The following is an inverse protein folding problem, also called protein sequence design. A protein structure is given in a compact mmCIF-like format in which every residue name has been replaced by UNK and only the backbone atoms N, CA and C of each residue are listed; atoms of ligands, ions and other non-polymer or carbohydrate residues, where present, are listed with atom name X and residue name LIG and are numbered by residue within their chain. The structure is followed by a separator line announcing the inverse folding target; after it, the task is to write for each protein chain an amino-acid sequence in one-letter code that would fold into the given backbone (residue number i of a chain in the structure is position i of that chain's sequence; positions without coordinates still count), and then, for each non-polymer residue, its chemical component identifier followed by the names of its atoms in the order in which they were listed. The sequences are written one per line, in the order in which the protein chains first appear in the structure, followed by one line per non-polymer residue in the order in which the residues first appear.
data_IF_473046473272
#
_entry.id   IF_473046473272
#
_cell.length_a   1.000
_cell.length_b   1.000
_cell.length_c   1.000
_cell.angle_alpha   90.00
_cell.angle_beta   90.00
_cell.angle_gamma   90.00
#
_symmetry.space_group_name_H-M   'P 1'
#
loop_
_entity.id
_entity.type
_entity.pdbx_description
1 polymer ?
#
# COMPACT_ATOMS: atom_id res chain seq x y z
N UNK A 1 -8.97 -17.24 -25.41
CA UNK A 1 -9.90 -16.42 -24.50
C UNK A 1 -9.94 -15.28 -23.61
N UNK A 2 -11.06 -14.77 -23.65
CA UNK A 2 -10.86 -13.02 -23.50
C UNK A 2 -11.46 -12.96 -21.88
N UNK A 3 -10.72 -12.97 -20.97
CA UNK A 3 -11.01 -12.42 -19.34
C UNK A 3 -10.19 -11.86 -18.59
N UNK A 4 -11.08 -10.16 -18.47
CA UNK A 4 -11.25 -9.85 -17.18
C UNK A 4 -9.82 -8.86 -16.80
N UNK A 5 -9.39 -8.21 -17.97
CA UNK A 5 -8.73 -7.36 -17.82
C UNK A 5 -9.51 -5.96 -17.82
N UNK A 6 -10.81 -5.64 -17.04
CA UNK A 6 -11.39 -4.77 -16.91
C UNK A 6 -11.07 -3.44 -16.99
N UNK A 7 -11.20 -2.53 -17.87
CA UNK A 7 -10.78 -1.35 -18.82
C UNK A 7 -9.65 -0.60 -17.51
N UNK A 8 -8.33 -1.00 -18.02
CA UNK A 8 -7.13 -0.92 -17.07
C UNK A 8 -6.70 0.42 -17.31
N UNK A 9 -6.96 1.16 -18.70
CA UNK A 9 -6.68 2.52 -19.00
C UNK A 9 -8.38 3.53 -18.39
N UNK A 10 -9.43 2.73 -18.32
CA UNK A 10 -10.20 3.65 -18.11
C UNK A 10 -9.92 4.08 -16.36
N UNK A 11 -9.86 2.85 -15.66
CA UNK A 11 -9.43 2.57 -14.30
C UNK A 11 -8.39 3.65 -13.94
N UNK A 12 -7.18 3.81 -14.67
CA UNK A 12 -6.22 4.35 -14.49
C UNK A 12 -6.48 6.19 -14.66
N UNK A 13 -7.42 5.92 -15.82
CA UNK A 13 -7.39 7.44 -16.06
C UNK A 13 -8.23 8.42 -15.00
N UNK A 14 -9.43 7.25 -14.10
CA UNK A 14 -10.80 7.97 -13.65
C UNK A 14 -9.96 7.99 -11.87
N UNK A 15 -8.80 7.16 -11.70
CA UNK A 15 -7.77 6.98 -10.44
C UNK A 15 -7.19 8.39 -10.65
N UNK A 16 -6.40 8.55 -11.35
CA UNK A 16 -5.45 9.55 -11.83
C UNK A 16 -6.41 11.11 -11.63
N UNK A 17 -7.56 11.31 -11.89
CA UNK A 17 -8.54 12.60 -11.69
C UNK A 17 -9.05 12.10 -10.73
N UNK A 18 -9.30 11.34 -10.15
CA UNK A 18 -9.52 11.35 -8.51
C UNK A 18 -8.68 11.60 -7.56
N UNK A 19 -7.13 11.45 -8.22
CA UNK A 19 -5.80 11.34 -7.12
C UNK A 19 -5.98 13.42 -7.29
N UNK A 20 -5.74 13.57 -8.45
CA UNK A 20 -5.39 15.24 -8.77
C UNK A 20 -6.35 16.15 -7.56
N UNK A 21 -7.78 15.76 -7.71
CA UNK A 21 -8.99 16.34 -6.59
C UNK A 21 -8.57 16.15 -5.00
N UNK A 22 -7.86 15.22 -4.58
CA UNK A 22 -7.62 14.76 -3.35
C UNK A 22 -6.17 15.64 -2.73
N UNK A 23 -5.47 15.87 -4.24
CA UNK A 23 -4.16 16.10 -3.72
C UNK A 23 -4.35 17.83 -3.55
N UNK A 24 -5.12 18.37 -4.46
CA UNK A 24 -5.76 19.59 -4.21
C UNK A 24 -6.77 20.44 -3.06
N UNK A 25 -7.37 19.15 -2.43
CA UNK A 25 -7.71 19.27 -1.45
C UNK A 25 -6.90 19.37 -0.12
N UNK A 26 -5.89 18.34 -0.32
CA UNK A 26 -4.86 18.17 0.99
C UNK A 26 -3.54 18.80 1.06
N UNK A 27 -3.53 19.41 -0.11
CA UNK A 27 -2.99 20.86 -0.27
C UNK A 27 -3.21 22.01 0.03
N UNK A 28 -4.98 21.97 0.44
CA UNK A 28 -5.43 23.47 0.79
C UNK A 28 -5.38 23.27 2.44
N UNK A 29 -5.32 22.19 2.92
CA UNK A 29 -4.82 21.79 4.21
C UNK A 29 -4.37 20.38 4.98
N UNK A 30 -2.56 20.74 4.97
CA UNK A 30 -2.13 19.76 4.86
C UNK A 30 -2.25 19.13 6.53
N UNK A 31 -2.59 19.49 7.83
CA UNK A 31 -3.03 19.14 8.77
C UNK A 31 -4.65 18.37 8.54
N UNK A 32 -4.64 18.12 7.78
CA UNK A 32 -6.27 17.17 7.70
C UNK A 32 -5.88 15.72 7.00
N UNK A 33 -5.87 14.86 8.11
CA UNK A 33 -5.29 13.45 7.84
C UNK A 33 -6.03 12.71 7.06
N UNK A 34 -7.41 12.90 7.47
CA UNK A 34 -8.42 12.49 6.56
C UNK A 34 -8.26 12.49 4.68
N UNK A 35 -7.51 13.90 4.27
CA UNK A 35 -7.62 13.95 3.18
C UNK A 35 -5.83 13.38 2.94
N UNK A 36 -5.16 13.31 3.44
CA UNK A 36 -3.96 12.80 3.21
C UNK A 36 -4.18 11.39 3.26
N UNK A 37 -4.75 10.79 4.13
CA UNK A 37 -5.25 9.32 3.67
C UNK A 37 -5.97 8.89 2.19
N UNK A 38 -6.80 9.64 1.92
CA UNK A 38 -7.63 9.81 0.87
C UNK A 38 -6.54 9.55 -0.18
N UNK A 39 -5.45 10.55 -0.38
CA UNK A 39 -4.37 10.39 -1.71
C UNK A 39 -3.70 9.27 -1.45
N UNK A 40 -3.27 8.86 -0.21
CA UNK A 40 -2.50 7.81 -0.26
C UNK A 40 -3.28 6.43 -0.53
N UNK A 41 -4.30 6.15 -0.33
CA UNK A 41 -5.15 5.53 -1.27
C UNK A 41 -5.78 4.78 -2.95
N UNK A 42 -5.58 6.48 -3.03
CA UNK A 42 -5.49 6.85 -4.53
C UNK A 42 -4.44 6.05 -5.19
N UNK A 43 -3.77 6.68 -4.73
CA UNK A 43 -1.97 5.99 -5.24
C UNK A 43 -2.18 4.59 -5.14
N UNK A 44 -2.11 4.32 -3.91
CA UNK A 44 -2.00 2.46 -3.70
C UNK A 44 -3.07 2.02 -4.98
N UNK A 45 -4.19 2.51 -5.43
CA UNK A 45 -5.11 2.08 -6.42
C UNK A 45 -4.47 2.17 -7.87
N UNK A 46 -3.73 3.55 -8.24
CA UNK A 46 -2.96 3.88 -9.35
C UNK A 46 -1.84 2.53 -9.49
N UNK A 47 -0.96 2.55 -8.50
CA UNK A 47 -0.11 1.23 -8.26
C UNK A 47 -0.77 -0.23 -8.39
N UNK A 48 -2.10 -0.17 -8.47
CA UNK A 48 -2.51 -1.72 -8.60
C UNK A 48 -2.74 -1.50 -10.26
N UNK A 49 -3.27 -0.53 -10.44
CA UNK A 49 -3.00 -0.26 -11.87
C UNK A 49 -2.09 -0.60 -12.93
N UNK A 50 -1.54 0.41 -12.69
CA UNK A 50 -0.02 0.03 -12.99
C UNK A 50 1.22 -1.07 -13.41
N UNK A 51 1.06 -1.89 -12.21
CA UNK A 51 1.35 -3.33 -11.99
C UNK A 51 0.45 -4.09 -13.01
N UNK A 52 -0.69 -3.92 -12.68
CA UNK A 52 -1.75 -4.93 -13.74
C UNK A 52 -1.18 -4.65 -15.22
N UNK A 53 -0.85 -3.34 -15.60
CA UNK A 53 -0.69 -2.93 -17.09
C UNK A 53 1.08 -3.20 -17.57
N UNK A 54 1.30 -4.01 -16.53
CA UNK A 54 2.94 -4.00 -16.19
C UNK A 54 4.08 -2.75 -16.41
N UNK A 55 3.32 -2.00 -15.57
CA UNK A 55 4.21 -0.40 -15.78
C UNK A 55 5.12 -0.75 -14.38
N UNK A 56 5.87 -1.38 -14.29
CA UNK A 56 6.43 -1.65 -12.41
C UNK A 56 7.34 -0.46 -12.03
N UNK A 57 7.82 0.14 -13.36
CA UNK A 57 8.61 2.02 -12.25
C UNK A 57 7.29 2.71 -11.90
N UNK A 58 6.14 2.74 -12.95
CA UNK A 58 4.88 3.74 -12.75
C UNK A 58 4.70 3.06 -11.61
N UNK A 59 4.45 1.45 -10.81
CA UNK A 59 3.59 0.55 -9.68
C UNK A 59 4.41 1.24 -8.93
N UNK A 60 5.51 1.43 -8.82
CA UNK A 60 6.69 1.40 -7.51
C UNK A 60 6.77 3.00 -7.17
N UNK A 61 6.42 3.46 -8.03
CA UNK A 61 6.53 5.25 -7.83
C UNK A 61 4.97 5.80 -7.21
N UNK A 62 4.02 4.84 -7.37
CA UNK A 62 2.62 5.52 -7.18
C UNK A 62 2.83 4.47 -5.58
N UNK A 63 3.33 3.21 -4.91
CA UNK A 63 3.52 3.03 -3.82
C UNK A 63 3.88 3.55 -2.60
N UNK A 64 5.63 4.13 -3.12
CA UNK A 64 6.71 4.57 -2.81
C UNK A 64 5.62 5.86 -1.98
N UNK A 65 5.25 6.70 -2.99
CA UNK A 65 4.71 8.01 -2.21
C UNK A 65 2.97 7.94 -1.40
N UNK A 66 2.71 6.62 -1.73
CA UNK A 66 1.55 6.12 -0.68
C UNK A 66 2.04 5.68 0.57
N UNK A 67 3.54 4.86 0.54
CA UNK A 67 3.87 4.86 1.70
C UNK A 67 4.38 5.77 2.58
N UNK A 68 5.01 7.15 1.80
CA UNK A 68 5.56 7.94 2.66
C UNK A 68 4.49 8.73 3.17
N UNK A 69 3.00 8.85 2.91
CA UNK A 69 1.86 9.87 3.47
C UNK A 69 1.57 8.50 4.50
N UNK A 70 1.40 7.28 4.35
CA UNK A 70 1.12 6.41 5.40
C UNK A 70 1.94 6.43 6.39
N UNK A 71 3.46 6.77 6.53
CA UNK A 71 4.22 6.61 7.77
C UNK A 71 4.18 7.93 8.15
N UNK A 72 3.55 8.99 7.64
CA UNK A 72 3.24 10.45 8.06
C UNK A 72 2.51 10.88 8.71
N UNK A 73 1.38 9.97 8.88
CA UNK A 73 -0.16 9.43 9.09
C UNK A 73 0.64 8.89 10.36
N UNK A 74 0.92 7.67 10.55
CA UNK A 74 1.21 6.88 11.35
C UNK A 74 2.30 6.93 12.54
N UNK A 75 2.77 8.45 12.16
CA UNK A 75 3.70 9.06 13.11
C UNK A 75 2.82 9.98 13.84
N UNK A 76 2.12 10.64 13.38
CA UNK A 76 1.16 11.58 14.29
C UNK A 76 0.27 11.08 15.01
N UNK A 77 -0.02 9.64 15.14
CA UNK A 77 -0.52 8.90 15.69
C UNK A 77 0.07 7.57 16.02
N UNK A 78 0.97 6.83 16.80
CA UNK A 78 1.33 5.82 16.46
C UNK A 78 0.41 4.35 17.16
N UNK A 79 -0.78 5.39 17.89
CA UNK A 79 -1.86 4.31 18.78
C UNK A 79 -2.58 4.14 17.39
N UNK A 80 -2.96 4.73 16.40
CA UNK A 80 -3.74 4.25 15.52
C UNK A 80 -3.81 3.26 14.52
N UNK A 81 -4.32 2.00 14.99
CA UNK A 81 -4.12 1.06 14.38
C UNK A 81 -4.24 0.92 13.08
N UNK A 82 -5.28 1.68 12.72
CA UNK A 82 -6.03 2.00 11.02
C UNK A 82 -4.75 2.51 10.19
N UNK A 83 -4.20 3.44 10.43
CA UNK A 83 -3.11 3.84 9.85
C UNK A 83 -2.14 3.03 10.19
N UNK A 84 -1.59 2.43 10.93
CA UNK A 84 -0.59 1.50 10.92
C UNK A 84 -0.85 0.35 9.70
N UNK A 85 -1.47 -0.11 9.68
CA UNK A 85 -2.16 -0.92 8.85
C UNK A 85 -1.91 0.00 7.22
N UNK A 86 -2.55 0.98 7.52
CA UNK A 86 -2.02 1.39 5.76
C UNK A 86 -0.60 1.63 5.26
N UNK A 87 0.09 1.88 6.12
CA UNK A 87 1.69 1.47 5.73
C UNK A 87 1.75 0.08 5.99
N UNK A 88 1.45 -1.40 6.69
CA UNK A 88 1.72 -2.46 6.39
C UNK A 88 1.08 -3.05 4.53
N UNK A 89 0.02 -2.16 4.27
CA UNK A 89 -0.52 -2.55 2.94
C UNK A 89 0.38 -2.11 2.21
N UNK A 90 0.57 -0.57 1.99
CA UNK A 90 1.91 0.23 1.33
C UNK A 90 3.14 -0.77 0.85
N UNK A 91 3.85 -1.15 2.51
CA UNK A 91 4.85 -1.93 2.23
C UNK A 91 4.73 -3.76 1.31
N UNK A 92 3.07 -4.07 1.36
CA UNK A 92 3.11 -5.44 0.74
C UNK A 92 2.99 -4.84 -0.59
N UNK A 93 2.50 -3.88 -0.99
CA UNK A 93 2.19 -3.64 -2.30
C UNK A 93 3.72 -3.48 -3.22
N UNK A 94 4.41 -2.53 -2.03
CA UNK A 94 6.00 -2.44 -2.62
C UNK A 94 6.61 -4.12 -2.64
N UNK A 95 6.43 -4.80 -2.00
CA UNK A 95 7.09 -5.93 -1.88
C UNK A 95 6.41 -6.69 -2.94
N UNK A 96 5.07 -6.99 -3.61
CA UNK A 96 4.17 -7.62 -4.71
C UNK A 96 5.32 -6.74 -6.04
N UNK A 97 5.33 -5.58 -5.88
CA UNK A 97 5.40 -5.06 -7.17
C UNK A 97 6.88 -4.89 -7.52
N UNK A 98 7.55 -5.31 -6.68
CA UNK A 98 9.34 -5.66 -6.47
C UNK A 98 9.64 -7.22 -6.57
N UNK A 99 8.86 -8.43 -6.63
CA UNK A 99 8.76 -9.44 -7.23
C UNK A 99 8.22 -9.68 -8.41
N UNK A 100 7.52 -8.73 -9.37
CA UNK A 100 6.91 -8.44 -10.50
C UNK A 100 8.20 -7.99 -11.47
N UNK A 101 8.96 -7.18 -10.70
CA UNK A 101 10.48 -6.59 -11.36
C UNK A 101 11.24 -7.34 -11.01
N UNK A 102 11.03 -8.99 -10.35
CA UNK A 102 12.30 -10.03 -10.44
C UNK A 102 13.13 -9.33 -9.44
N UNK A 103 12.83 -8.75 -8.21
CA UNK A 103 14.10 -8.12 -7.24
C UNK A 103 13.68 -8.66 -5.77
N UNK A 104 13.75 -9.98 -5.69
CA UNK A 104 13.53 -10.80 -4.47
C UNK A 104 13.72 -10.48 -3.52
N UNK A 105 15.10 -9.83 -3.18
CA UNK A 105 15.12 -9.67 -1.98
C UNK A 105 15.11 -7.76 -1.44
N UNK A 106 14.88 -6.87 -2.73
CA UNK A 106 13.89 -5.81 -1.87
C UNK A 106 12.49 -5.86 -1.77
N UNK A 107 11.80 -7.67 -2.28
CA UNK A 107 10.63 -7.66 -1.73
C UNK A 107 10.59 -8.40 -0.29
N UNK A 108 11.86 -9.37 -0.11
CA UNK A 108 11.79 -9.71 1.46
C UNK A 108 12.15 -8.18 2.42
N UNK A 109 13.05 -7.61 2.00
CA UNK A 109 12.99 -6.31 2.32
C UNK A 109 11.71 -5.62 3.22
N UNK A 110 11.05 -5.23 2.47
CA UNK A 110 9.40 -4.87 2.71
C UNK A 110 9.03 -5.57 3.02
N UNK A 111 8.58 -7.34 3.01
CA UNK A 111 7.75 -8.03 3.98
C UNK A 111 8.46 -8.14 5.19
N UNK A 112 9.51 -8.06 5.47
CA UNK A 112 10.13 -7.88 7.20
C UNK A 112 9.47 -6.89 7.92
N UNK A 113 9.71 -5.55 7.38
CA UNK A 113 9.32 -4.59 7.81
C UNK A 113 7.72 -4.75 7.95
N UNK A 114 7.03 -4.94 7.25
CA UNK A 114 5.53 -5.39 7.13
C UNK A 114 5.18 -6.22 8.34
N UNK A 115 5.80 -7.39 8.32
CA UNK A 115 5.86 -8.65 9.43
C UNK A 115 6.05 -7.68 10.84
N UNK A 116 7.39 -6.73 10.94
CA UNK A 116 7.54 -6.16 12.45
C UNK A 116 6.46 -5.53 13.02
N UNK A 117 5.89 -4.88 11.89
CA UNK A 117 4.68 -3.41 12.00
C UNK A 117 3.43 -4.20 12.18
N UNK A 118 3.32 -5.52 12.00
CA UNK A 118 1.83 -6.42 12.03
C UNK A 118 1.89 -7.06 13.48
N UNK A 119 3.21 -7.07 13.87
CA UNK A 119 3.78 -7.95 15.18
C UNK A 119 3.74 -6.92 16.71
N UNK A 120 3.27 -5.62 15.97
CA UNK A 120 3.20 -4.34 17.28
C UNK A 120 1.28 -4.46 17.15
N UNK A 121 0.77 -4.79 15.94
CA UNK A 121 -0.55 -4.89 15.97
C UNK A 121 -1.18 -5.38 16.76
N UNK A 122 -0.65 -7.13 16.64
CA UNK A 122 -1.02 -8.28 16.81
C UNK A 122 -0.93 -8.25 18.62
N UNK A 123 0.01 -7.21 19.20
CA UNK A 123 0.74 -7.77 20.38
C UNK A 123 -0.39 -6.69 21.15
N UNK A 124 -0.92 -5.36 20.45
CA UNK A 124 -1.97 -4.61 20.96
C UNK A 124 -3.23 -4.97 21.24
N UNK A 125 -3.82 -6.02 20.34
CA UNK A 125 -5.20 -6.97 20.35
C UNK A 125 -4.63 -8.37 19.66
N UNK A 126 -4.22 -9.11 20.62
CA UNK A 126 -4.28 -10.55 19.86
C UNK A 126 -5.23 -11.11 19.03
N UNK A 127 -6.42 -10.79 19.49
CA UNK A 127 -8.09 -11.50 19.13
C UNK A 127 -8.02 -10.76 17.93
N UNK A 128 -7.61 -10.37 17.10
CA UNK A 128 -8.21 -9.40 16.09
C UNK A 128 -7.40 -10.15 15.07
N UNK A 129 -8.79 -10.75 14.71
CA UNK A 129 -8.84 -11.47 12.92
C UNK A 129 -8.41 -10.41 12.18
N UNK A 130 -8.50 -9.61 11.97
CA UNK A 130 -7.99 -9.01 10.64
C UNK A 130 -6.30 -9.12 10.50
N UNK A 131 -5.46 -8.87 11.82
CA UNK A 131 -4.05 -8.87 11.78
C UNK A 131 -3.50 -9.86 11.55
N UNK A 132 -4.13 -10.80 12.01
CA UNK A 132 -3.93 -12.50 12.13
C UNK A 132 -4.10 -12.76 10.50
N UNK A 133 -4.97 -12.33 9.64
CA UNK A 133 -5.13 -12.53 8.26
C UNK A 133 -3.69 -11.97 7.92
N UNK A 134 -3.78 -10.46 7.66
CA UNK A 134 -2.85 -10.02 7.42
C UNK A 134 -1.13 -10.42 7.41
N UNK A 135 -1.30 -11.11 8.51
CA UNK A 135 0.31 -11.62 9.12
C UNK A 135 0.21 -12.78 7.94
N UNK A 136 -1.25 -13.87 7.72
CA UNK A 136 -0.96 -14.99 6.91
C UNK A 136 -0.54 -14.67 5.63
N UNK A 137 -1.20 -13.22 5.30
CA UNK A 137 -0.55 -13.25 3.92
C UNK A 137 0.88 -12.78 3.85
N UNK A 138 1.41 -12.02 4.70
CA UNK A 138 3.00 -11.59 4.44
C UNK A 138 3.22 -12.83 5.03
N UNK A 139 3.45 -13.71 6.04
CA UNK A 139 3.98 -15.04 6.16
C UNK A 139 4.39 -15.64 4.49
N UNK A 140 2.96 -15.53 3.70
CA UNK A 140 2.60 -16.27 2.42
C UNK A 140 3.29 -16.01 1.69
N UNK A 141 3.77 -14.49 1.42
CA UNK A 141 4.50 -14.28 0.12
C UNK A 141 6.02 -14.22 0.65
N UNK A 142 6.47 -14.38 2.14
CA UNK A 142 7.51 -13.93 2.30
C UNK A 142 8.30 -15.40 2.35
N UNK A 143 7.51 -16.35 2.17
CA UNK A 143 7.98 -17.80 2.27
C UNK A 143 8.23 -18.22 0.74
N UNK A 144 7.81 -17.33 -0.39
CA UNK A 144 8.21 -17.46 -1.46
C UNK A 144 9.32 -17.31 -2.26
N UNK A 145 9.83 -16.65 -1.50
CA UNK A 145 11.24 -16.08 -1.69
C UNK A 145 12.60 -16.83 -1.32
N UNK A 146 12.66 -18.09 -1.76
CA UNK A 146 13.74 -18.93 -0.98
C UNK A 146 14.89 -18.66 -2.01
#
# INVERSE_FOLDING_TARGET
MRRDQGDLPGALEAYTRGLEIREALADQDPGNAGWQRDVSVSLERIGDVRRAQGDLPGALEAYTRSLEIAEALAGQDPGNAGWQRDVIVSQSKLAAAALSDGQPQTAAGWLDKALERNAALIASDPTNAVWANDRRVLQSMRGQIE
#
